data_IF_111439188013
#
_entry.id   IF_111439188013
#
_cell.length_a   1.000
_cell.length_b   1.000
_cell.length_c   1.000
_cell.angle_alpha   90.00
_cell.angle_beta   90.00
_cell.angle_gamma   90.00
#
_symmetry.space_group_name_H-M   'P 1'
#
loop_
_entity.id
_entity.type
_entity.pdbx_description
1 polymer ?
#
# COMPACT_ATOMS: atom_id res chain seq x y z
N UNK A 1 -2.89 -6.03 5.78
CA UNK A 1 -2.93 -3.84 5.85
C UNK A 1 -2.05 -3.34 4.96
N UNK A 2 -0.60 -3.94 5.02
CA UNK A 2 0.14 -3.15 4.49
C UNK A 2 0.21 -3.12 2.81
N UNK A 3 0.20 -4.53 2.39
CA UNK A 3 -0.48 -4.73 1.32
C UNK A 3 -1.87 -3.84 0.98
N UNK A 4 -3.00 -3.90 1.32
CA UNK A 4 -4.01 -3.74 1.02
C UNK A 4 -3.72 -2.15 0.60
N UNK A 5 -3.09 -0.90 1.72
CA UNK A 5 -2.72 0.43 1.21
C UNK A 5 -1.84 0.42 0.10
N UNK A 6 -0.96 -0.42 -0.30
CA UNK A 6 -0.47 -0.53 -1.18
C UNK A 6 -0.73 -0.19 -2.77
N UNK A 7 -1.71 -1.45 -2.60
CA UNK A 7 -2.25 -1.93 -3.75
C UNK A 7 -3.51 -0.91 -4.32
N UNK A 8 -4.04 -0.22 -2.95
CA UNK A 8 -5.16 1.27 -2.92
C UNK A 8 -4.62 1.94 -3.80
N UNK A 9 -2.83 2.38 -3.08
CA UNK A 9 -2.15 3.43 -3.88
C UNK A 9 -1.69 3.52 -5.39
N UNK A 10 -2.11 2.52 -5.93
CA UNK A 10 -1.13 1.77 -7.09
C UNK A 10 -2.73 1.94 -7.88
N UNK A 11 -3.74 1.81 -7.49
CA UNK A 11 -4.90 1.58 -8.35
C UNK A 11 -5.42 3.30 -8.05
N UNK A 12 -5.20 4.21 -7.61
CA UNK A 12 -5.73 5.38 -7.45
C UNK A 12 -7.00 5.61 -6.71
N UNK A 13 -7.11 4.69 -5.46
CA UNK A 13 -8.67 4.80 -5.16
C UNK A 13 -8.38 4.91 -3.40
N UNK A 14 -9.35 5.77 -3.27
CA UNK A 14 -8.96 6.83 -1.81
C UNK A 14 -9.25 5.39 -0.41
N UNK A 15 -8.36 4.92 0.25
CA UNK A 15 -8.88 3.82 1.42
C UNK A 15 -10.63 4.48 1.72
N UNK A 16 -11.37 5.49 2.01
CA UNK A 16 -12.30 5.60 2.53
C UNK A 16 -13.23 5.81 1.60
N UNK A 17 -13.14 5.21 0.77
CA UNK A 17 -14.16 5.44 -1.03
C UNK A 17 -15.30 4.37 -0.82
N UNK A 18 -16.61 4.54 -0.42
CA UNK A 18 -17.80 3.22 -0.37
C UNK A 18 -17.38 2.35 -1.59
N UNK A 19 -17.22 1.28 -1.05
CA UNK A 19 -16.82 0.02 -1.92
C UNK A 19 -18.16 0.05 -3.19
N UNK A 20 -19.41 0.74 -2.75
CA UNK A 20 -20.46 0.68 -4.03
C UNK A 20 -20.24 1.55 -4.69
N UNK A 21 -19.55 2.54 -4.75
CA UNK A 21 -19.13 3.86 -5.58
C UNK A 21 -17.63 3.76 -6.37
N UNK A 22 -17.37 2.55 -6.13
CA UNK A 22 -16.45 2.11 -6.76
C UNK A 22 -16.71 1.47 -8.26
N UNK A 23 -16.22 1.84 -9.59
CA UNK A 23 -16.48 1.71 -11.03
C UNK A 23 -15.97 0.16 -10.99
N UNK A 24 -16.61 -0.36 -12.06
CA UNK A 24 -15.91 -1.81 -12.49
C UNK A 24 -14.42 -1.71 -12.55
N UNK A 25 -13.60 -0.73 -13.62
CA UNK A 25 -12.92 -0.56 -14.44
C UNK A 25 -11.87 -0.07 -12.84
N UNK A 26 -12.27 0.60 -12.17
CA UNK A 26 -11.52 0.68 -11.14
C UNK A 26 -10.94 -0.66 -9.79
N UNK A 27 -12.28 -1.34 -10.02
CA UNK A 27 -12.48 -2.71 -9.44
C UNK A 27 -10.76 -3.75 -10.27
N UNK A 28 -11.19 -3.33 -11.05
CA UNK A 28 -10.31 -4.39 -12.03
C UNK A 28 -8.94 -3.99 -11.91
N UNK A 29 -8.71 -2.81 -11.94
CA UNK A 29 -7.36 -2.28 -11.40
C UNK A 29 -6.92 -2.37 -10.21
N UNK A 30 -7.74 -2.33 -9.18
CA UNK A 30 -7.53 -2.71 -7.79
C UNK A 30 -7.35 -3.98 -7.51
N UNK A 31 -7.96 -5.22 -8.24
CA UNK A 31 -7.43 -6.71 -8.06
C UNK A 31 -6.16 -7.01 -9.08
N UNK A 32 -5.48 -5.99 -9.76
CA UNK A 32 -4.37 -6.47 -10.72
C UNK A 32 -3.29 -5.97 -9.67
N UNK A 33 -3.74 -4.67 -9.06
CA UNK A 33 -2.85 -4.30 -7.79
C UNK A 33 -2.42 -4.87 -6.99
N UNK A 34 -3.18 -5.40 -5.89
CA UNK A 34 -3.17 -6.58 -5.31
C UNK A 34 -2.27 -7.98 -5.62
N UNK A 35 -2.88 -8.52 -6.88
CA UNK A 35 -1.63 -9.40 -6.98
C UNK A 35 -0.29 -8.83 -7.42
N UNK A 36 -0.02 -7.59 -8.41
CA UNK A 36 1.26 -7.28 -8.13
C UNK A 36 1.88 -7.03 -7.03
N UNK A 37 0.86 -6.02 -6.18
CA UNK A 37 1.73 -5.89 -4.99
C UNK A 37 2.31 -7.22 -4.09
N UNK A 38 1.05 -8.56 -4.01
CA UNK A 38 1.71 -9.83 -3.59
C UNK A 38 2.73 -10.46 -4.10
N UNK A 39 3.05 -10.44 -5.95
CA UNK A 39 3.70 -10.88 -6.28
C UNK A 39 5.26 -10.06 -5.77
N UNK A 40 5.20 -9.24 -6.16
CA UNK A 40 6.39 -7.85 -5.38
C UNK A 40 6.95 -8.30 -4.51
N UNK A 41 6.11 -8.93 -3.11
CA UNK A 41 6.51 -8.74 -1.94
C UNK A 41 6.96 -10.34 -1.86
N UNK A 42 6.65 -11.36 -2.49
CA UNK A 42 6.89 -12.58 -2.92
C UNK A 42 8.55 -12.93 -3.15
N UNK A 43 8.19 -12.25 -4.09
CA UNK A 43 10.23 -11.99 -4.97
C UNK A 43 10.71 -11.33 -3.84
N UNK A 44 10.57 -10.22 -3.35
CA UNK A 44 11.34 -9.75 -2.11
C UNK A 44 11.63 -10.32 -0.91
N UNK A 45 11.15 -10.94 -0.71
CA UNK A 45 10.85 -12.42 0.85
C UNK A 45 10.04 -11.67 1.81
N UNK A 46 9.17 -11.28 1.27
CA UNK A 46 8.03 -10.31 2.25
C UNK A 46 8.83 -8.93 2.93
N UNK A 47 7.97 -8.49 3.74
CA UNK A 47 7.84 -7.30 4.49
C UNK A 47 8.70 -7.59 5.86
N UNK A 48 9.45 -7.26 6.31
CA UNK A 48 10.01 -7.14 7.72
C UNK A 48 9.50 -5.83 8.27
N UNK A 49 8.42 -6.36 9.42
CA UNK A 49 8.57 -4.83 10.76
C UNK A 49 8.78 -5.82 11.82
N UNK A 50 9.52 -4.32 12.50
CA UNK A 50 10.38 -5.45 13.74
C UNK A 50 11.22 -6.53 13.59
N UNK A 51 11.14 -7.51 14.31
CA UNK A 51 12.29 -8.40 14.03
C UNK A 51 11.61 -10.06 13.32
N UNK A 52 10.55 -9.48 12.29
CA UNK A 52 10.20 -10.92 11.59
C UNK A 52 11.40 -11.25 10.39
N UNK A 53 11.85 -12.11 10.30
CA UNK A 53 12.87 -12.55 9.05
C UNK A 53 12.00 -14.10 8.41
N UNK A 54 12.56 -13.72 6.83
CA UNK A 54 12.16 -14.95 6.30
C UNK A 54 12.99 -16.29 6.92
N UNK A 55 13.00 -17.21 6.52
CA UNK A 55 13.18 -18.99 7.03
C UNK A 55 15.04 -18.85 6.86
N UNK A 56 15.44 -18.30 5.89
CA UNK A 56 16.67 -18.19 6.20
C UNK A 56 18.04 -17.15 7.06
N UNK A 57 16.69 -16.12 7.77
CA UNK A 57 17.02 -15.00 8.68
C UNK A 57 17.48 -14.24 8.10
N UNK A 58 17.38 -13.79 6.84
CA UNK A 58 17.37 -12.54 6.17
C UNK A 58 15.84 -11.66 6.61
N UNK A 59 15.95 -10.61 6.87
CA UNK A 59 14.86 -9.60 6.51
C UNK A 59 14.23 -9.47 4.93
N UNK A 60 12.84 -9.34 5.32
CA UNK A 60 11.62 -9.29 4.12
C UNK A 60 12.62 -7.52 3.81
N UNK A 61 12.67 -7.82 2.23
CA UNK A 61 12.62 -6.11 1.62
C UNK A 61 12.34 -5.68 1.00
N UNK A 62 10.85 -6.19 1.34
CA UNK A 62 9.32 -5.57 0.58
C UNK A 62 9.50 -3.94 0.98
N UNK A 63 9.94 -3.76 2.40
CA UNK A 63 9.48 -2.70 2.69
C UNK A 63 10.48 -1.16 2.40
N UNK A 64 11.45 -1.78 1.36
CA UNK A 64 12.07 -0.86 1.01
C UNK A 64 11.66 -0.32 -0.51
N UNK A 65 10.17 -0.97 -0.90
CA UNK A 65 9.88 -0.65 -2.01
C UNK A 65 8.31 -0.17 -1.59
N UNK A 66 8.05 -0.14 -0.64
CA UNK A 66 6.91 0.78 0.12
C UNK A 66 6.63 2.14 -0.60
N UNK A 67 5.23 2.58 -1.55
CA UNK A 67 5.21 3.52 -1.61
C UNK A 67 4.39 5.23 -0.47
N UNK A 68 3.21 4.16 0.05
CA UNK A 68 2.22 4.88 1.31
C UNK A 68 2.65 4.13 2.68
N UNK A 69 3.09 3.29 2.80
CA UNK A 69 2.66 2.79 3.94
C UNK A 69 3.83 3.13 5.01
N UNK A 70 3.68 3.82 5.96
CA UNK A 70 4.38 4.01 6.89
C UNK A 70 5.54 5.23 6.76
N UNK A 71 4.84 5.86 5.51
CA UNK A 71 5.40 7.13 4.52
C UNK A 71 4.74 8.20 5.26
N UNK A 72 4.16 8.54 6.48
CA UNK A 72 3.02 9.59 6.41
C UNK A 72 4.19 11.06 6.61
N UNK A 73 3.75 12.64 6.22
CA UNK A 73 4.68 13.37 6.24
C UNK A 73 6.18 13.09 5.06
N UNK A 74 5.94 11.44 4.46
CA UNK A 74 7.13 11.60 3.31
C UNK A 74 6.36 11.97 1.71
N UNK A 75 7.21 12.79 1.10
CA UNK A 75 6.62 12.75 -0.38
C UNK A 75 6.49 11.43 -1.30
N UNK A 76 5.30 12.06 -1.96
CA UNK A 76 4.45 11.22 -2.73
C UNK A 76 5.63 10.40 -3.93
N UNK A 77 5.91 9.42 -4.18
CA UNK A 77 6.41 9.15 -4.98
C UNK A 77 6.14 9.81 -6.51
N UNK A 78 4.95 9.58 -6.82
CA UNK A 78 4.41 10.18 -7.75
C UNK A 78 4.28 11.54 -7.94
N UNK A 79 3.76 12.15 -7.23
CA UNK A 79 3.57 13.61 -7.21
C UNK A 79 4.08 14.42 -5.96
N UNK A 80 4.66 13.92 -5.27
CA UNK A 80 5.51 14.63 -4.21
C UNK A 80 4.27 15.11 -2.78
N UNK A 81 3.32 15.23 -2.88
CA UNK A 81 2.45 15.56 -2.19
C UNK A 81 2.87 14.64 -0.80
N UNK A 82 3.08 15.39 0.65
CA UNK A 82 2.96 14.71 1.73
C UNK A 82 1.96 13.37 1.89
N UNK A 83 2.05 12.09 2.18
CA UNK A 83 1.39 10.52 2.74
C UNK A 83 0.89 11.10 3.79
N UNK A 84 -0.44 10.88 4.09
CA UNK A 84 -1.19 11.14 4.96
C UNK A 84 -1.63 9.88 5.69
N UNK A 85 -1.63 9.69 6.96
CA UNK A 85 -2.14 8.49 7.98
C UNK A 85 -3.59 9.09 8.40
N UNK A 86 -4.44 8.03 8.12
CA UNK A 86 -5.84 7.98 8.98
C UNK A 86 -5.96 6.61 9.78
N UNK A 87 -7.06 6.74 10.36
CA UNK A 87 -7.20 5.37 11.37
C UNK A 87 -8.62 4.95 11.05
N UNK A 88 -8.79 3.78 10.62
CA UNK A 88 -9.78 2.97 10.40
C UNK A 88 -10.11 1.63 11.05
N UNK A 89 -11.02 2.01 12.03
CA UNK A 89 -11.25 0.12 12.81
C UNK A 89 -9.80 0.01 13.18
N UNK A 90 -9.09 1.19 14.21
CA UNK A 90 -7.83 0.96 14.90
C UNK A 90 -6.80 0.64 14.21
N UNK A 91 -6.75 0.36 12.93
CA UNK A 91 -5.63 0.45 12.09
C UNK A 91 -5.33 1.38 11.07
N UNK A 92 -4.35 1.76 10.99
CA UNK A 92 -3.51 3.23 10.41
C UNK A 92 -3.30 2.52 8.78
N UNK A 93 -4.37 3.76 8.09
CA UNK A 93 -4.19 3.77 6.99
C UNK A 93 -3.31 4.75 6.23
N UNK A 94 -2.93 4.31 5.46
CA UNK A 94 -1.62 5.51 4.53
C UNK A 94 -1.87 5.71 3.05
N UNK A 95 -2.16 7.14 2.70
CA UNK A 95 -2.51 7.22 1.14
C UNK A 95 -1.74 8.91 0.73
N UNK A 96 -2.34 8.77 -0.35
CA UNK A 96 -1.80 9.92 -1.17
C UNK A 96 -2.93 10.70 -1.30
N UNK A 97 -3.70 12.01 -0.74
CA UNK A 97 -4.56 12.86 -0.80
C UNK A 97 -5.18 13.49 -2.36
N UNK A 98 -3.89 13.25 -3.36
CA UNK A 98 -3.99 13.77 -4.74
C UNK A 98 -3.88 12.76 -5.24
N UNK A 99 -3.20 11.53 -5.32
CA UNK A 99 -3.18 10.89 -6.44
C UNK A 99 -3.98 9.53 -5.88
N UNK A 100 -4.41 9.45 -4.88
CA UNK A 100 -6.18 8.40 -4.73
C UNK A 100 -7.41 9.28 -4.24
N UNK A 101 -7.82 8.80 -5.17
CA UNK A 101 -9.67 9.64 -5.28
C UNK A 101 -10.53 8.59 -4.79
#
# INVERSE_FOLDING_TARGET
NIYANEALFLSGIHPARPAGRISQQRYDKLVAAVKRVLNDAIRQGGTTLRDFTSGDGKPGYFQQSLSVYARQGKPCPVCTTPIRETRSAQRSTFYCPRCQR
#
